data_IF_979461016205
#
_entry.id   IF_979461016205
#
_cell.length_a   1.000
_cell.length_b   1.000
_cell.length_c   1.000
_cell.angle_alpha   90.00
_cell.angle_beta   90.00
_cell.angle_gamma   90.00
#
_symmetry.space_group_name_H-M   'P 1'
#
loop_
_entity.id
_entity.type
_entity.pdbx_description
1 polymer ?
#
# COMPACT_ATOMS: atom_id res chain seq x y z
N UNK A 1 -10.13 -6.88 2.22
CA UNK A 1 -9.20 -5.24 2.73
C UNK A 1 -8.97 -5.85 3.97
N UNK A 2 -7.67 -5.77 3.80
CA UNK A 2 -7.34 -5.76 5.66
C UNK A 2 -7.95 -4.85 6.69
N UNK A 3 -8.35 -5.49 7.97
CA UNK A 3 -9.36 -4.74 9.09
C UNK A 3 -8.40 -4.84 10.28
N UNK A 4 -8.69 -3.85 10.64
CA UNK A 4 -8.69 -4.06 12.62
C UNK A 4 -9.67 -3.47 13.26
N UNK A 5 -10.61 -4.09 14.07
CA UNK A 5 -12.11 -3.85 14.59
C UNK A 5 -12.60 -2.96 13.33
N UNK A 6 -12.67 -1.72 13.27
CA UNK A 6 -14.13 -1.17 12.50
C UNK A 6 -12.34 -0.37 11.28
N UNK A 7 -12.34 -0.46 11.23
CA UNK A 7 -10.73 0.57 10.61
C UNK A 7 -10.41 -0.60 9.24
N UNK A 8 -10.70 -0.23 8.26
CA UNK A 8 -10.50 -0.70 6.74
C UNK A 8 -9.01 0.21 6.42
N UNK A 9 -8.28 -0.87 6.05
CA UNK A 9 -6.83 -0.44 5.41
C UNK A 9 -6.52 -1.37 4.17
N UNK A 10 -5.67 -0.73 3.45
CA UNK A 10 -5.05 -1.16 2.05
C UNK A 10 -3.71 -1.90 2.18
N UNK A 11 -3.35 -3.00 1.81
CA UNK A 11 -2.48 -3.40 1.87
C UNK A 11 -0.96 -2.72 1.54
N UNK A 12 -0.96 -1.58 1.21
CA UNK A 12 -0.17 -0.66 1.23
C UNK A 12 -0.05 -0.22 1.79
N UNK A 13 -1.17 0.05 3.49
CA UNK A 13 -0.85 0.87 4.50
C UNK A 13 -1.43 2.27 4.63
N UNK A 14 -2.49 2.41 3.49
CA UNK A 14 -3.45 3.69 3.47
C UNK A 14 -4.45 3.11 4.01
N UNK A 15 -5.06 3.86 5.07
CA UNK A 15 -6.38 3.90 5.68
C UNK A 15 -7.24 4.27 5.23
N UNK A 16 -8.12 3.20 4.50
CA UNK A 16 -9.26 3.16 3.32
C UNK A 16 -10.53 3.84 4.16
N UNK A 17 -10.40 3.67 5.44
CA UNK A 17 -11.65 4.44 6.14
C UNK A 17 -11.85 5.88 6.13
N UNK A 18 -10.65 6.06 5.45
CA UNK A 18 -10.33 7.93 5.54
C UNK A 18 -10.27 8.36 4.39
N UNK A 19 -10.29 7.42 3.37
CA UNK A 19 -10.06 7.93 2.06
C UNK A 19 -11.40 8.47 1.34
N UNK A 20 -10.92 9.90 1.19
CA UNK A 20 -12.01 10.31 0.18
C UNK A 20 -12.88 9.71 -0.73
N UNK A 21 -11.94 9.12 -1.59
CA UNK A 21 -12.56 8.60 -2.62
C UNK A 21 -13.07 7.02 -2.48
N UNK A 22 -12.67 5.99 -1.43
CA UNK A 22 -13.82 5.47 -0.87
C UNK A 22 -14.83 5.89 -0.35
N UNK A 23 -14.91 6.35 0.64
CA UNK A 23 -15.94 7.24 1.54
C UNK A 23 -17.30 7.60 0.72
N UNK A 24 -16.68 7.93 -0.53
CA UNK A 24 -17.41 8.60 -1.54
C UNK A 24 -18.03 7.68 -2.35
N UNK A 25 -17.72 6.55 -2.23
CA UNK A 25 -18.22 5.64 -3.48
C UNK A 25 -17.67 5.06 -4.62
N UNK A 26 -16.35 6.46 -4.88
CA UNK A 26 -15.60 6.55 -6.16
C UNK A 26 -14.35 5.46 -6.24
N UNK A 27 -14.49 4.29 -5.57
CA UNK A 27 -13.23 3.85 -5.11
C UNK A 27 -13.85 2.22 -4.87
N UNK A 28 -13.90 1.18 -5.55
CA UNK A 28 -14.32 -0.12 -4.93
C UNK A 28 -13.30 -0.60 -3.55
N UNK A 29 -11.98 -0.35 -3.29
CA UNK A 29 -11.49 -0.67 -2.49
C UNK A 29 -10.05 -1.66 -2.57
N UNK A 30 -9.06 -1.64 -1.94
CA UNK A 30 -7.94 -2.48 -2.35
C UNK A 30 -8.68 -4.17 -3.18
N UNK A 31 -9.58 -5.17 -2.41
CA UNK A 31 -10.10 -5.86 -2.71
C UNK A 31 -10.10 -6.41 -4.15
N UNK A 32 -11.07 -5.36 -4.90
CA UNK A 32 -11.43 -5.28 -6.32
C UNK A 32 -10.19 -4.91 -7.45
N UNK A 33 -8.71 -4.59 -6.94
CA UNK A 33 -8.04 -4.15 -7.21
C UNK A 33 -6.71 -5.46 -7.03
N UNK A 34 -7.10 -6.66 -6.33
CA UNK A 34 -5.79 -7.67 -6.01
C UNK A 34 -4.97 -8.27 -7.22
N UNK A 35 -5.53 -8.60 -8.37
CA UNK A 35 -5.65 -9.27 -9.15
C UNK A 35 -3.86 -8.65 -10.22
N UNK A 36 -4.04 -6.72 -9.98
CA UNK A 36 -3.73 -5.88 -10.63
C UNK A 36 -2.69 -5.13 -9.61
N UNK A 37 -3.20 -4.81 -8.36
CA UNK A 37 -2.28 -4.20 -7.26
C UNK A 37 -0.74 -5.30 -6.79
N UNK A 38 0.16 -4.83 -7.10
CA UNK A 38 1.50 -5.52 -6.85
C UNK A 38 1.77 -5.31 -5.25
N UNK A 39 1.17 -4.19 -4.63
CA UNK A 39 1.20 -4.43 -3.22
C UNK A 39 0.22 -5.28 -2.58
N UNK A 40 -0.79 -5.70 -3.30
CA UNK A 40 -1.65 -6.59 -3.02
C UNK A 40 -1.26 -8.17 -3.01
N UNK A 41 -0.26 -8.44 -4.44
CA UNK A 41 0.01 -9.50 -4.35
C UNK A 41 1.02 -10.10 -3.58
N UNK A 42 1.96 -8.98 -3.64
CA UNK A 42 3.25 -8.78 -2.76
C UNK A 42 2.96 -9.09 -1.44
N UNK A 43 1.35 -8.76 -0.78
CA UNK A 43 1.40 -9.55 0.55
C UNK A 43 0.79 -10.53 0.71
N UNK A 44 -0.06 -11.02 -0.06
CA UNK A 44 -0.88 -12.06 -0.32
C UNK A 44 0.21 -13.58 -0.65
N UNK A 45 1.06 -13.28 -1.48
CA UNK A 45 2.32 -14.28 -1.41
C UNK A 45 2.93 -14.50 -0.49
N UNK A 46 3.27 -13.21 0.41
CA UNK A 46 4.45 -13.83 1.65
C UNK A 46 3.02 -14.12 3.03
N UNK A 47 2.12 -14.10 3.01
CA UNK A 47 1.10 -14.69 4.16
C UNK A 47 1.17 -13.25 4.93
N UNK A 48 1.05 -12.16 4.35
CA UNK A 48 0.94 -10.85 5.21
C UNK A 48 -0.09 -9.91 4.90
N UNK A 49 -0.73 -9.70 6.03
CA UNK A 49 -2.03 -8.51 5.96
C UNK A 49 -1.90 -7.74 5.43
N UNK A 50 -0.73 -6.58 5.70
CA UNK A 50 0.00 -5.53 4.63
C UNK A 50 1.17 -5.63 5.23
N UNK A 51 2.14 -4.20 3.72
CA UNK A 51 2.92 -4.23 4.20
C UNK A 51 4.10 -3.67 5.30
N UNK A 52 3.20 -3.30 6.23
CA UNK A 52 3.90 -3.44 8.11
C UNK A 52 4.26 -4.05 8.39
N UNK A 53 3.55 -5.28 8.15
CA UNK A 53 3.94 -6.61 8.49
C UNK A 53 5.49 -7.07 8.34
N UNK A 54 5.56 -6.47 6.78
CA UNK A 54 6.84 -7.09 6.42
C UNK A 54 8.15 -6.49 7.17
N UNK A 55 8.85 -7.30 7.17
CA UNK A 55 10.22 -7.22 8.19
C UNK A 55 11.36 -6.13 7.29
N UNK A 56 11.16 -5.92 5.81
CA UNK A 56 11.78 -5.34 5.31
C UNK A 56 11.33 -3.54 4.52
N UNK A 57 9.78 -3.77 5.51
CA UNK A 57 9.46 -2.24 5.58
C UNK A 57 10.52 -1.13 5.52
N UNK A 58 10.52 -0.38 5.01
CA UNK A 58 9.82 0.14 3.34
C UNK A 58 11.32 -0.47 2.62
N UNK A 59 10.89 -1.23 1.81
CA UNK A 59 11.20 -2.41 0.61
C UNK A 59 11.16 -1.33 -0.44
N UNK A 60 12.22 -2.49 -1.63
CA UNK A 60 12.43 -1.79 -2.90
C UNK A 60 10.77 -1.05 -3.55
N UNK A 61 9.95 -2.58 -3.35
CA UNK A 61 8.51 -1.79 -3.47
C UNK A 61 7.97 -0.46 -3.60
N UNK A 62 8.21 -0.09 -2.04
CA UNK A 62 7.73 1.56 -1.76
C UNK A 62 8.61 2.54 -2.14
N UNK A 63 9.91 2.28 -2.25
CA UNK A 63 10.55 3.10 -3.39
C UNK A 63 10.63 3.17 -4.26
N UNK A 64 10.33 2.21 -4.96
CA UNK A 64 10.49 2.07 -6.57
C UNK A 64 9.11 2.21 -6.91
N UNK A 65 8.04 1.56 -6.49
CA UNK A 65 7.01 1.29 -6.89
C UNK A 65 6.85 0.66 -8.15
N UNK A 66 5.44 0.44 -8.91
CA UNK A 66 5.18 -0.10 -9.92
C UNK A 66 4.63 0.75 -11.26
N UNK A 67 4.27 0.23 -12.47
CA UNK A 67 3.48 1.11 -13.45
C UNK A 67 2.48 0.26 -13.14
N UNK A 68 1.14 1.24 -13.46
CA UNK A 68 -0.28 0.64 -13.51
C UNK A 68 -0.97 1.06 -14.41
N UNK A 69 -1.15 0.56 -15.45
CA UNK A 69 -1.46 1.04 -16.75
C UNK A 69 -3.15 1.06 -16.33
N UNK A 70 -3.83 2.04 -16.82
CA UNK A 70 -5.02 2.90 -16.64
C UNK A 70 -5.80 3.14 -18.00
N UNK A 71 -7.07 2.58 -18.01
CA UNK A 71 -7.73 2.79 -19.55
C UNK A 71 -8.17 4.33 -19.60
N UNK A 72 -8.56 4.96 -18.08
CA UNK A 72 -8.70 6.57 -17.92
C UNK A 72 -7.43 7.78 -18.02
N UNK A 73 -6.04 7.01 -17.17
CA UNK A 73 -5.33 8.05 -17.00
C UNK A 73 -3.86 7.48 -18.18
N UNK A 74 -4.26 6.50 -18.41
CA UNK A 74 -2.64 5.69 -19.24
C UNK A 74 -1.97 5.21 -18.45
N UNK A 75 -0.22 5.38 -18.31
CA UNK A 75 0.74 4.53 -17.70
C UNK A 75 0.46 5.20 -16.59
N UNK A 76 0.66 4.92 -15.70
CA UNK A 76 0.68 5.48 -13.91
C UNK A 76 1.77 5.13 -13.29
N UNK A 77 2.49 6.00 -12.18
CA UNK A 77 3.28 5.09 -11.23
C UNK A 77 3.16 5.13 -10.15
N UNK A 78 2.95 4.04 -9.57
CA UNK A 78 2.23 3.92 -8.13
C UNK A 78 3.52 3.93 -7.07
N UNK A 79 3.74 4.73 -6.63
CA UNK A 79 4.50 4.56 -5.32
C UNK A 79 4.36 5.73 -4.12
N UNK A 80 5.22 5.24 -3.29
CA UNK A 80 5.21 6.43 -2.05
C UNK A 80 6.14 7.64 -2.49
N UNK A 81 5.67 8.78 -2.56
CA UNK A 81 6.56 9.95 -3.44
C UNK A 81 6.92 10.69 -1.79
N UNK A 82 6.24 10.44 -0.79
CA UNK A 82 6.76 11.07 0.00
C UNK A 82 8.54 10.65 0.79
N UNK A 83 9.26 11.62 0.63
CA UNK A 83 10.52 10.82 1.16
C UNK A 83 11.08 10.69 2.36
N UNK A 84 10.73 11.82 3.12
CA UNK A 84 10.03 12.00 4.56
C UNK A 84 9.62 10.82 5.20
N UNK A 85 8.38 10.73 4.71
CA UNK A 85 7.94 9.35 5.01
C UNK A 85 8.78 8.30 4.89
N UNK A 86 9.51 7.86 4.00
CA UNK A 86 10.03 6.59 3.75
C UNK A 86 11.81 6.30 4.82
N UNK A 87 12.02 7.56 5.46
CA UNK A 87 13.06 7.79 5.63
C UNK A 87 12.75 7.51 7.67
N UNK A 88 11.88 8.42 7.87
CA UNK A 88 11.51 8.16 9.26
C UNK A 88 11.35 6.32 9.43
N UNK A 89 10.56 5.79 8.55
CA UNK A 89 10.41 4.39 8.87
C UNK A 89 11.82 3.81 8.64
N UNK A 90 12.37 4.36 7.79
CA UNK A 90 14.20 3.43 7.61
C UNK A 90 14.61 3.23 8.83
N UNK A 91 14.69 4.76 9.70
CA UNK A 91 15.50 4.95 10.94
C UNK A 91 14.86 4.47 12.03
N UNK A 92 13.19 4.32 12.10
CA UNK A 92 12.58 3.45 12.94
C UNK A 92 12.73 1.68 13.05
N UNK A 93 13.51 1.24 11.91
CA UNK A 93 14.08 0.07 11.41
C UNK A 93 15.52 -0.43 12.01
N UNK A 94 16.19 0.96 12.66
CA UNK A 94 17.63 0.52 12.23
C UNK A 94 17.43 0.63 13.78
N UNK A 95 17.08 1.41 14.65
CA UNK A 95 16.41 1.77 16.13
C UNK A 95 16.84 0.42 16.95
N UNK A 96 16.07 -0.77 16.27
CA UNK A 96 15.05 -2.02 16.64
C UNK A 96 16.34 -2.90 16.46
N UNK A 97 17.18 -2.92 15.77
CA UNK A 97 18.64 -3.32 15.57
C UNK A 97 19.77 -3.56 16.67
#
# INVERSE_FOLDING_TARGET
MPRISDVLYSYCGIVCSLCRAYTQGECEGCDAHINVCEYAKCCLNKGLKCCFECGDFPCKLHKEGFTWVTEEFGILKWRVYSDIFLDIFRRMKSDKS
#
